data_IF_042908428548
#
_entry.id   IF_042908428548
#
_cell.length_a   1.000
_cell.length_b   1.000
_cell.length_c   1.000
_cell.angle_alpha   90.00
_cell.angle_beta   90.00
_cell.angle_gamma   90.00
#
_symmetry.space_group_name_H-M   'P 1'
#
loop_
_entity.id
_entity.type
_entity.pdbx_description
1 polymer ?
#
# COMPACT_ATOMS: atom_id res chain seq x y z
N UNK A 1 0.17 12.36 -36.07
CA UNK A 1 0.51 11.41 -34.78
C UNK A 1 1.10 10.03 -34.75
N UNK A 2 2.20 9.86 -34.76
CA UNK A 2 2.88 8.58 -34.81
C UNK A 2 2.24 8.03 -32.94
N UNK A 3 1.86 6.42 -33.29
CA UNK A 3 1.22 6.05 -32.48
C UNK A 3 1.83 5.84 -31.02
N UNK A 4 2.28 6.72 -30.42
CA UNK A 4 2.66 6.53 -28.49
C UNK A 4 2.83 5.38 -27.97
N UNK A 5 1.94 4.61 -28.69
CA UNK A 5 1.60 3.20 -27.47
C UNK A 5 2.65 2.58 -28.22
N UNK A 6 3.16 2.55 -29.77
CA UNK A 6 4.14 2.09 -30.33
C UNK A 6 5.15 2.00 -30.39
N UNK A 7 5.47 3.49 -30.22
CA UNK A 7 6.91 3.99 -29.85
C UNK A 7 7.37 3.40 -28.26
N UNK A 8 6.54 3.29 -27.19
CA UNK A 8 6.73 3.00 -25.86
C UNK A 8 7.37 1.71 -25.86
N UNK A 9 6.43 0.79 -26.56
CA UNK A 9 6.01 -1.02 -26.22
C UNK A 9 7.66 -1.31 -26.79
N UNK A 10 8.15 -0.47 -27.93
CA UNK A 10 9.23 -1.26 -28.72
C UNK A 10 10.62 -0.95 -27.86
N UNK A 11 10.56 0.46 -26.67
CA UNK A 11 11.74 0.66 -25.56
C UNK A 11 12.28 -0.72 -24.86
N UNK A 12 13.18 -1.47 -24.65
CA UNK A 12 13.97 -2.60 -23.78
C UNK A 12 13.87 -1.56 -22.31
N UNK A 13 13.82 -0.69 -22.64
CA UNK A 13 13.85 0.12 -21.36
C UNK A 13 12.89 1.37 -21.46
N UNK A 14 11.91 2.05 -20.25
CA UNK A 14 11.61 2.74 -19.77
C UNK A 14 11.91 3.46 -18.65
N UNK A 15 12.38 5.10 -18.45
CA UNK A 15 12.37 5.56 -17.51
C UNK A 15 11.08 6.81 -17.19
N UNK A 16 10.82 5.92 -15.95
CA UNK A 16 9.14 6.26 -15.52
C UNK A 16 9.20 6.97 -14.16
N UNK A 17 8.60 7.93 -13.76
CA UNK A 17 8.42 8.39 -12.71
C UNK A 17 7.04 7.68 -12.45
N UNK A 18 7.04 7.59 -11.15
CA UNK A 18 6.11 6.33 -10.46
C UNK A 18 5.05 7.66 -9.32
N UNK A 19 4.00 7.63 -9.24
CA UNK A 19 3.72 8.93 -8.30
C UNK A 19 2.84 8.24 -7.51
N UNK A 20 2.62 8.37 -6.08
CA UNK A 20 1.83 7.86 -5.33
C UNK A 20 1.27 9.02 -4.06
N UNK A 21 -0.24 9.47 -3.88
CA UNK A 21 -0.75 9.91 -2.45
C UNK A 21 -1.39 9.11 -1.74
N UNK A 22 -1.15 8.91 -0.66
CA UNK A 22 -1.68 8.12 0.20
C UNK A 22 -2.85 8.31 1.07
N UNK A 23 -3.56 7.77 1.74
CA UNK A 23 -4.45 8.25 2.57
C UNK A 23 -3.82 9.08 4.34
N UNK A 24 -2.52 9.40 4.45
CA UNK A 24 -2.07 9.72 5.41
C UNK A 24 -2.10 11.23 4.91
N UNK A 25 -2.67 11.68 3.96
CA UNK A 25 -2.53 12.74 3.06
C UNK A 25 -1.48 14.00 3.98
N UNK A 26 -0.34 13.18 3.49
CA UNK A 26 1.42 14.22 4.14
C UNK A 26 2.05 15.00 3.16
N UNK A 27 1.92 14.11 1.66
CA UNK A 27 2.49 14.85 0.64
C UNK A 27 1.97 13.82 -0.68
N UNK A 28 3.11 13.89 -1.66
CA UNK A 28 3.23 13.78 -2.92
C UNK A 28 4.31 12.62 -3.04
N UNK A 29 4.67 11.48 -3.15
CA UNK A 29 5.47 10.21 -3.17
C UNK A 29 5.82 10.21 -4.77
N UNK A 30 6.79 10.67 -5.45
CA UNK A 30 7.84 10.47 -6.54
C UNK A 30 8.91 9.53 -6.63
N UNK A 31 8.81 8.52 -7.28
CA UNK A 31 10.03 7.91 -7.26
C UNK A 31 10.66 7.26 -8.98
N UNK A 32 11.99 8.29 -9.40
CA UNK A 32 11.76 7.80 -11.00
C UNK A 32 13.22 6.65 -10.92
N UNK A 33 12.21 5.61 -11.55
CA UNK A 33 12.91 4.85 -12.05
C UNK A 33 13.33 4.16 -13.41
N UNK A 34 14.31 3.16 -13.16
CA UNK A 34 14.31 2.86 -14.90
C UNK A 34 13.75 1.40 -14.67
N UNK A 35 13.12 0.78 -15.51
CA UNK A 35 12.31 -0.56 -15.92
C UNK A 35 12.17 -0.86 -17.11
N UNK A 36 12.89 -2.83 -16.46
CA UNK A 36 12.93 -3.39 -17.54
C UNK A 36 12.21 -4.54 -17.33
N UNK A 37 12.23 -5.29 -18.53
CA UNK A 37 11.87 -6.74 -18.24
C UNK A 37 12.59 -7.49 -17.19
N UNK A 38 13.65 -7.05 -16.79
CA UNK A 38 14.41 -7.65 -16.01
C UNK A 38 14.21 -6.93 -14.57
N UNK A 39 13.65 -5.97 -14.55
CA UNK A 39 13.95 -5.33 -13.00
C UNK A 39 13.56 -3.72 -13.32
N UNK A 40 13.81 -3.69 -12.18
CA UNK A 40 13.93 -1.84 -11.28
C UNK A 40 14.88 -1.95 -11.03
N UNK A 41 15.50 -0.45 -11.24
CA UNK A 41 16.83 0.23 -10.87
C UNK A 41 16.07 2.15 -10.80
N UNK A 42 16.13 2.23 -9.21
CA UNK A 42 15.48 3.17 -8.39
C UNK A 42 16.41 4.61 -8.61
N UNK A 43 16.54 5.69 -9.48
CA UNK A 43 17.03 6.07 -9.21
C UNK A 43 16.87 7.69 -8.58
N UNK A 44 15.41 8.10 -7.89
CA UNK A 44 15.27 9.38 -7.26
C UNK A 44 14.04 8.59 -6.63
N UNK A 45 13.82 9.21 -4.84
CA UNK A 45 12.87 9.05 -4.72
C UNK A 45 12.94 10.37 -3.46
N UNK A 46 11.73 10.80 -3.49
CA UNK A 46 11.54 12.22 -2.23
C UNK A 46 10.02 12.27 -2.27
N UNK A 47 9.44 12.26 -1.32
CA UNK A 47 7.85 12.88 -0.49
C UNK A 47 7.91 14.51 -0.67
N UNK A 48 7.10 15.16 -1.68
CA UNK A 48 7.17 16.36 -1.56
C UNK A 48 5.60 17.06 -0.68
N UNK A 49 5.85 17.34 0.39
CA UNK A 49 4.49 17.72 1.68
C UNK A 49 3.89 18.20 0.19
N UNK A 50 2.21 17.88 1.49
CA UNK A 50 1.56 19.11 0.51
C UNK A 50 1.52 20.45 1.16
N UNK A 51 1.03 21.52 0.54
CA UNK A 51 0.34 23.24 1.15
C UNK A 51 -0.88 22.32 1.86
N UNK A 52 -0.39 23.54 3.52
CA UNK A 52 -0.99 23.82 4.44
C UNK A 52 -3.01 23.16 4.07
N UNK A 53 -2.95 24.41 3.45
CA UNK A 53 -4.50 24.59 2.57
C UNK A 53 -4.55 23.21 2.14
N UNK A 54 -4.60 23.20 1.15
CA UNK A 54 -4.66 21.40 0.50
C UNK A 54 -4.69 20.67 1.29
N UNK A 55 -4.28 20.27 1.95
CA UNK A 55 -4.17 18.83 3.07
C UNK A 55 -5.59 19.33 3.77
N UNK A 56 -5.66 20.57 3.98
CA UNK A 56 -7.45 20.75 4.77
C UNK A 56 -8.01 20.31 3.93
N UNK A 57 -8.58 20.96 2.54
CA UNK A 57 -9.28 20.40 1.78
C UNK A 57 -9.28 19.06 1.56
N UNK A 58 -8.31 18.57 1.44
CA UNK A 58 -8.59 17.13 0.49
C UNK A 58 -8.65 16.26 2.03
N UNK A 59 -8.34 16.81 3.87
CA UNK A 59 -9.09 15.65 4.76
C UNK A 59 -10.42 16.04 4.68
N UNK A 60 -10.71 17.42 4.30
CA UNK A 60 -12.33 17.93 4.18
C UNK A 60 -13.27 16.56 3.63
N UNK A 61 -12.89 16.40 1.78
CA UNK A 61 -13.46 15.39 1.15
C UNK A 61 -13.25 14.26 1.53
N UNK A 62 -12.05 13.85 2.14
CA UNK A 62 -11.99 12.53 2.71
C UNK A 62 -12.92 12.11 3.95
N UNK A 63 -13.46 13.11 5.00
CA UNK A 63 -13.91 12.80 5.86
C UNK A 63 -15.28 12.50 5.81
N UNK A 64 -16.23 12.26 4.59
CA UNK A 64 -17.43 12.11 3.84
C UNK A 64 -18.44 13.08 4.03
N UNK A 65 -18.51 14.13 4.51
CA UNK A 65 -18.99 15.55 4.94
C UNK A 65 -19.67 15.50 3.39
N UNK A 66 -20.74 16.24 3.08
CA UNK A 66 -21.20 17.26 1.39
C UNK A 66 -20.14 17.96 1.28
N UNK A 67 -20.14 17.93 -0.04
CA UNK A 67 -18.93 18.49 -0.78
C UNK A 67 -20.07 19.01 -2.08
N UNK A 68 -19.37 20.11 -2.26
CA UNK A 68 -19.43 20.66 -3.64
C UNK A 68 -18.84 20.16 -5.09
N UNK A 69 -19.32 19.90 -5.97
CA UNK A 69 -18.87 19.28 -7.08
C UNK A 69 -17.94 20.02 -7.89
N UNK A 70 -18.08 21.43 -7.44
CA UNK A 70 -16.88 22.52 -8.21
C UNK A 70 -15.65 22.48 -6.80
N UNK A 71 -15.95 22.21 -5.77
CA UNK A 71 -14.86 21.93 -5.28
C UNK A 71 -14.13 20.48 -5.19
N UNK A 72 -14.55 19.14 -5.69
CA UNK A 72 -13.87 18.05 -6.34
C UNK A 72 -12.87 18.48 -7.40
N UNK A 73 -13.84 19.17 -8.63
CA UNK A 73 -13.41 19.44 -9.91
C UNK A 73 -12.27 20.73 -9.48
N UNK A 74 -12.20 21.50 -8.99
CA UNK A 74 -10.87 22.48 -8.80
C UNK A 74 -9.86 21.90 -7.93
N UNK A 75 -10.10 20.53 -6.95
CA UNK A 75 -9.13 20.11 -6.50
C UNK A 75 -8.25 19.09 -7.56
N UNK A 76 -9.44 18.79 -8.07
CA UNK A 76 -8.71 18.07 -9.10
C UNK A 76 -7.56 18.74 -9.94
N UNK A 77 -8.00 19.67 -10.44
CA UNK A 77 -6.87 20.42 -10.92
C UNK A 77 -5.72 20.84 -10.37
N UNK A 78 -5.59 21.27 -9.60
CA UNK A 78 -4.67 21.96 -8.37
C UNK A 78 -3.84 20.89 -7.98
N UNK A 79 -4.48 19.59 -8.19
CA UNK A 79 -3.25 18.35 -7.73
C UNK A 79 -2.83 18.05 -8.55
N UNK A 80 -3.52 17.79 -9.73
CA UNK A 80 -2.72 17.77 -11.34
C UNK A 80 -1.32 19.09 -11.09
N UNK A 81 -1.53 20.27 -10.50
CA UNK A 81 -0.43 21.25 -10.91
C UNK A 81 0.53 20.85 -9.83
N UNK A 82 0.23 20.53 -8.85
CA UNK A 82 1.11 19.57 -7.01
C UNK A 82 1.61 18.40 -7.75
N UNK A 83 1.21 17.52 -8.25
CA UNK A 83 2.10 16.98 -8.63
C UNK A 83 2.79 16.86 -9.59
N UNK A 84 2.77 17.51 -10.68
CA UNK A 84 3.63 18.23 -11.96
C UNK A 84 4.75 18.74 -11.17
N UNK A 85 4.41 19.67 -10.70
CA UNK A 85 5.81 20.43 -9.32
C UNK A 85 6.65 19.35 -8.75
N UNK A 86 6.32 18.02 -8.32
CA UNK A 86 6.62 17.43 -7.08
C UNK A 86 7.68 16.66 -8.48
N UNK A 87 6.92 15.78 -9.33
CA UNK A 87 7.67 15.07 -10.36
C UNK A 87 9.07 16.05 -10.94
N UNK A 88 8.53 17.21 -11.17
CA UNK A 88 9.91 18.30 -11.26
C UNK A 88 10.88 18.24 -10.67
N UNK A 89 10.38 18.86 -9.12
CA UNK A 89 11.21 19.06 -8.08
C UNK A 89 12.04 18.08 -7.76
N UNK A 90 11.42 16.17 -7.55
CA UNK A 90 12.01 15.14 -7.19
C UNK A 90 13.67 15.06 -8.49
N UNK A 91 12.65 15.64 -9.64
CA UNK A 91 13.67 15.29 -11.44
C UNK A 91 14.72 16.14 -11.13
N UNK A 92 14.80 17.62 -10.52
CA UNK A 92 15.56 18.72 -10.86
C UNK A 92 16.48 18.24 -9.46
N UNK A 93 16.35 17.77 -7.89
CA UNK A 93 16.94 17.02 -7.04
C UNK A 93 18.03 16.51 -7.42
N UNK A 94 17.66 15.15 -8.07
CA UNK A 94 18.70 14.50 -8.47
C UNK A 94 19.09 14.83 -10.25
N UNK A 95 18.83 15.78 -10.69
CA UNK A 95 19.54 16.05 -11.64
C UNK A 95 19.27 15.61 -13.51
N UNK A 96 18.15 14.92 -12.78
CA UNK A 96 17.51 13.74 -14.14
C UNK A 96 16.96 14.85 -14.98
N UNK A 97 17.21 15.21 -16.47
CA UNK A 97 16.39 16.14 -17.68
C UNK A 97 14.84 15.26 -17.34
N UNK A 98 13.57 16.16 -17.56
CA UNK A 98 12.26 15.68 -17.24
C UNK A 98 12.52 14.93 -19.28
N UNK A 99 13.04 15.74 -20.29
CA UNK A 99 13.55 14.95 -21.26
C UNK A 99 13.75 13.92 -21.73
N UNK A 100 14.23 12.70 -20.30
CA UNK A 100 14.92 11.49 -20.18
C UNK A 100 13.72 10.73 -19.68
N UNK A 101 12.85 11.34 -19.42
CA UNK A 101 11.27 10.49 -18.46
C UNK A 101 10.33 10.27 -19.91
N UNK A 102 10.50 8.85 -19.74
CA UNK A 102 9.29 8.57 -21.11
C UNK A 102 8.02 8.84 -20.54
N UNK A 103 7.88 8.37 -18.99
CA UNK A 103 6.49 8.21 -18.75
C UNK A 103 6.58 8.63 -17.00
N UNK A 104 4.94 9.57 -17.01
CA UNK A 104 4.39 9.52 -15.25
C UNK A 104 3.15 8.25 -15.65
N UNK A 105 3.55 7.53 -14.12
CA UNK A 105 2.40 6.94 -13.52
C UNK A 105 1.68 7.25 -12.61
N UNK A 106 0.63 8.25 -12.32
CA UNK A 106 0.11 8.95 -11.35
C UNK A 106 -0.94 7.75 -10.51
N UNK A 107 -0.87 7.40 -9.46
CA UNK A 107 -2.30 6.84 -8.42
C UNK A 107 -3.17 7.79 -8.30
N UNK A 108 -2.79 9.24 -8.57
CA UNK A 108 -3.66 10.51 -7.84
C UNK A 108 -3.83 10.26 -6.29
N UNK A 109 -4.91 10.95 -5.69
CA UNK A 109 -5.43 11.03 -4.58
C UNK A 109 -6.86 10.35 -4.52
N UNK A 110 -7.18 9.16 -3.31
CA UNK A 110 -8.37 8.48 -3.56
C UNK A 110 -8.78 9.42 -2.87
N UNK A 111 -10.12 9.91 -3.32
CA UNK A 111 -10.97 11.02 -2.75
C UNK A 111 -12.52 10.02 -2.24
N UNK A 112 -12.82 8.82 -3.33
CA UNK A 112 -14.13 8.10 -2.82
C UNK A 112 -13.50 6.42 -3.24
N UNK A 113 -13.72 5.15 -2.42
CA UNK A 113 -13.73 4.35 -3.13
C UNK A 113 -14.28 2.81 -2.45
N UNK A 114 -15.52 2.43 -3.14
CA UNK A 114 -16.78 1.89 -2.50
C UNK A 114 -16.78 0.60 -4.20
N UNK A 115 -16.14 -0.63 -3.90
CA UNK A 115 -16.10 -1.67 -4.66
C UNK A 115 -17.34 -2.27 -4.51
N UNK A 116 -17.89 -2.24 -3.66
CA UNK A 116 -19.12 -3.01 -3.18
C UNK A 116 -20.51 -2.12 -3.76
N UNK A 117 -20.28 -1.06 -3.47
CA UNK A 117 -21.68 -0.31 -4.40
C UNK A 117 -22.48 0.66 -3.69
N UNK A 118 -23.47 1.14 -4.48
CA UNK A 118 -24.48 1.34 -4.30
C UNK A 118 -25.73 0.70 -5.28
N UNK A 119 -26.98 1.11 -4.98
CA UNK A 119 -28.03 0.70 -5.87
C UNK A 119 -28.02 2.23 -6.74
N UNK A 120 -27.63 2.16 -7.90
CA UNK A 120 -28.04 3.44 -8.49
C UNK A 120 -29.13 3.14 -10.01
N UNK A 121 -30.15 3.89 -9.89
CA UNK A 121 -31.41 3.67 -10.37
C UNK A 121 -31.21 2.00 -11.01
N UNK A 122 -31.47 1.44 -10.05
CA UNK A 122 -31.83 0.00 -10.32
C UNK A 122 -30.79 -1.07 -10.40
N UNK A 123 -29.17 -0.69 -10.65
CA UNK A 123 -28.08 -1.07 -10.83
C UNK A 123 -27.47 -1.37 -9.50
N UNK A 124 -26.58 -1.92 -9.38
CA UNK A 124 -25.48 -2.45 -8.56
C UNK A 124 -24.26 -1.77 -9.37
N UNK A 125 -23.65 -0.46 -8.51
CA UNK A 125 -22.24 -0.07 -9.20
C UNK A 125 -21.48 -0.23 -7.83
N UNK A 126 -20.36 -0.73 -8.10
CA UNK A 126 -19.12 -0.06 -7.69
C UNK A 126 -18.53 0.99 -8.25
N UNK A 127 -17.44 1.66 -7.47
CA UNK A 127 -16.96 2.86 -7.80
C UNK A 127 -15.78 3.38 -7.23
N UNK A 128 -15.07 4.28 -7.49
CA UNK A 128 -13.87 4.93 -7.21
C UNK A 128 -13.11 5.95 -8.05
N UNK A 129 -12.57 7.24 -6.96
CA UNK A 129 -12.42 8.25 -7.71
C UNK A 129 -11.09 8.66 -6.92
N UNK A 130 -9.87 8.73 -7.92
CA UNK A 130 -8.77 9.30 -7.72
C UNK A 130 -8.62 10.56 -8.29
N UNK A 131 -8.37 11.86 -7.45
CA UNK A 131 -7.45 13.03 -8.24
C UNK A 131 -6.48 13.57 -8.63
N UNK A 132 -6.01 14.15 -9.43
CA UNK A 132 -5.03 14.78 -9.63
C UNK A 132 -4.73 14.83 -11.36
N UNK A 133 -5.66 15.78 -12.01
CA UNK A 133 -5.69 15.67 -13.25
C UNK A 133 -4.73 15.14 -14.23
N UNK A 134 -5.00 14.30 -14.98
CA UNK A 134 -3.68 13.84 -15.83
C UNK A 134 -3.05 14.21 -16.77
N UNK A 135 -4.16 15.39 -17.52
CA UNK A 135 -3.96 16.25 -18.96
C UNK A 135 -3.03 17.56 -18.13
N UNK A 136 -3.78 18.05 -16.80
CA UNK A 136 -2.45 19.04 -16.12
C UNK A 136 -1.19 18.74 -16.24
N UNK A 137 -1.17 17.19 -15.57
CA UNK A 137 0.46 16.36 -15.08
C UNK A 137 1.10 16.69 -16.93
N UNK A 138 0.23 16.06 -17.51
CA UNK A 138 1.32 15.78 -19.13
C UNK A 138 1.30 17.38 -19.38
N UNK A 139 0.60 18.24 -19.61
CA UNK A 139 0.64 19.16 -20.23
C UNK A 139 2.02 20.70 -19.00
N UNK A 140 2.11 20.30 -18.23
CA UNK A 140 3.11 20.73 -17.17
C UNK A 140 4.64 20.32 -17.34
N UNK A 141 4.65 19.04 -17.57
CA UNK A 141 5.66 18.36 -17.23
C UNK A 141 6.08 17.54 -18.97
N UNK A 142 5.34 18.07 -19.51
CA UNK A 142 5.53 17.62 -21.32
C UNK A 142 6.00 15.78 -21.93
N UNK A 143 5.27 15.51 -20.50
CA UNK A 143 5.70 13.90 -20.25
C UNK A 143 4.38 13.15 -20.09
N UNK A 144 3.87 11.93 -21.32
CA UNK A 144 3.01 11.34 -21.25
C UNK A 144 2.95 10.60 -20.13
N UNK A 145 1.41 10.69 -19.23
CA UNK A 145 0.67 10.37 -18.25
C UNK A 145 0.00 9.41 -18.48
N UNK A 146 0.01 8.53 -17.55
CA UNK A 146 -0.92 7.53 -17.38
C UNK A 146 -1.52 7.79 -15.91
N UNK A 147 -2.25 6.88 -15.82
CA UNK A 147 -3.69 7.59 -14.26
C UNK A 147 -4.49 6.54 -14.56
N UNK A 148 -6.01 6.64 -13.49
CA UNK A 148 -6.81 6.03 -13.42
C UNK A 148 -6.56 4.66 -13.40
N UNK A 149 -6.20 3.98 -12.64
CA UNK A 149 -5.29 2.21 -12.48
C UNK A 149 -6.55 1.19 -12.08
N UNK A 150 -7.51 2.01 -11.32
CA UNK A 150 -8.58 1.00 -10.86
C UNK A 150 -9.16 1.19 -11.20
N UNK A 151 -10.50 1.77 -12.30
CA UNK A 151 -11.49 1.53 -13.01
C UNK A 151 -11.43 0.27 -13.88
N UNK A 152 -10.25 0.25 -14.43
CA UNK A 152 -10.46 -0.83 -15.25
C UNK A 152 -10.76 -2.75 -14.49
N UNK A 153 -10.03 -2.21 -13.44
CA UNK A 153 -10.14 -3.58 -12.44
C UNK A 153 -12.08 -3.99 -11.93
N UNK A 154 -12.16 -2.73 -11.71
CA UNK A 154 -13.98 -2.22 -11.22
C UNK A 154 -14.61 -3.24 -12.52
N UNK A 155 -14.59 -2.72 -13.45
CA UNK A 155 -15.24 -2.90 -14.51
C UNK A 155 -15.36 -4.32 -15.31
N UNK A 156 -14.44 -5.05 -14.64
CA UNK A 156 -14.58 -6.18 -14.81
C UNK A 156 -14.60 -7.20 -13.77
N UNK A 157 -15.65 -6.74 -12.67
CA UNK A 157 -16.04 -6.94 -11.43
C UNK A 157 -15.30 -7.17 -10.26
N UNK A 158 -13.83 -6.63 -10.25
CA UNK A 158 -12.89 -6.83 -9.01
C UNK A 158 -13.26 -5.45 -8.40
N UNK A 159 -12.47 -5.82 -7.12
CA UNK A 159 -12.33 -4.27 -6.53
C UNK A 159 -11.79 -3.46 -6.46
N UNK A 160 -11.10 -3.18 -7.62
CA UNK A 160 -9.97 -2.03 -7.92
C UNK A 160 -8.76 -1.60 -6.78
N UNK A 161 -8.57 -2.72 -5.98
CA UNK A 161 -7.36 -2.75 -5.27
C UNK A 161 -7.55 -4.41 -4.38
N UNK A 162 -6.10 -4.72 -4.06
CA UNK A 162 -5.16 -4.26 -3.96
C UNK A 162 -4.45 -4.00 -5.60
N UNK A 163 -3.59 -3.24 -5.82
CA UNK A 163 -2.94 -3.12 -7.26
C UNK A 163 -1.57 -3.48 -7.18
N UNK A 164 -0.96 -3.64 -5.82
CA UNK A 164 0.21 -3.40 -5.47
C UNK A 164 0.96 -5.56 -5.29
N UNK A 165 -0.11 -6.39 -5.70
CA UNK A 165 0.40 -7.04 -6.11
C UNK A 165 1.23 -7.60 -6.96
N UNK A 166 0.35 -6.92 -8.17
CA UNK A 166 1.28 -7.11 -9.77
C UNK A 166 2.67 -6.44 -9.72
N UNK A 167 3.28 -5.26 -8.94
CA UNK A 167 4.05 -4.72 -8.84
C UNK A 167 5.49 -5.64 -7.97
N UNK A 168 4.81 -6.28 -6.72
CA UNK A 168 5.12 -7.16 -5.95
C UNK A 168 5.26 -8.36 -6.66
N UNK A 169 5.08 -8.99 -7.58
CA UNK A 169 5.32 -10.01 -8.48
C UNK A 169 6.39 -9.86 -9.61
N UNK A 170 6.17 -8.49 -9.55
CA UNK A 170 7.11 -8.36 -10.84
C UNK A 170 8.62 -8.01 -10.16
N UNK A 171 8.49 -7.61 -8.91
CA UNK A 171 9.88 -7.28 -8.36
C UNK A 171 11.06 -8.57 -7.73
N UNK A 172 9.16 -9.03 -7.30
CA UNK A 172 10.49 -10.47 -6.91
C UNK A 172 9.67 -11.81 -6.62
N UNK A 173 9.08 -12.07 -7.62
CA UNK A 173 7.92 -12.92 -7.83
C UNK A 173 9.23 -13.93 -8.93
N UNK A 174 10.05 -14.32 -8.49
CA UNK A 174 11.16 -14.93 -9.20
C UNK A 174 11.30 -16.93 -9.43
N UNK A 175 10.95 -17.45 -9.87
CA UNK A 175 10.70 -19.10 -10.17
C UNK A 175 11.69 -19.91 -9.13
N UNK A 176 11.51 -20.21 -8.51
CA UNK A 176 12.02 -21.41 -7.74
C UNK A 176 12.09 -20.98 -6.37
N UNK A 177 11.44 -19.76 -6.00
CA UNK A 177 11.15 -19.11 -4.49
C UNK A 177 10.35 -18.98 -3.76
N UNK A 178 9.71 -19.18 -3.23
CA UNK A 178 8.24 -18.91 -2.80
C UNK A 178 8.27 -17.96 -1.94
N UNK A 179 7.86 -16.63 -2.23
CA UNK A 179 7.97 -15.84 -0.96
C UNK A 179 6.88 -14.79 -0.55
N UNK A 180 6.81 -14.52 0.59
CA UNK A 180 5.97 -13.34 1.34
C UNK A 180 6.41 -12.34 0.95
N UNK A 181 5.56 -10.99 0.52
CA UNK A 181 5.97 -9.53 0.72
C UNK A 181 5.01 -8.91 1.82
N UNK A 182 5.26 -8.99 3.24
CA UNK A 182 4.85 -8.26 4.37
C UNK A 182 4.84 -7.07 4.38
N UNK A 183 3.66 -6.41 4.72
CA UNK A 183 3.77 -4.94 4.92
C UNK A 183 2.76 -4.49 6.19
N UNK A 184 3.94 -4.02 6.95
CA UNK A 184 3.22 -3.86 8.20
C UNK A 184 3.14 -2.32 8.23
N UNK A 185 1.97 -1.92 8.25
CA UNK A 185 1.56 -0.57 8.18
C UNK A 185 0.87 -0.24 9.37
N UNK A 186 -0.12 0.37 9.73
CA UNK A 186 -1.58 0.18 10.64
C UNK A 186 -2.30 -1.04 10.52
N UNK A 187 -2.42 -1.26 9.30
CA UNK A 187 -2.77 -2.77 9.06
C UNK A 187 -1.67 -3.61 8.68
N UNK A 188 -1.75 -4.60 8.83
CA UNK A 188 -0.74 -5.66 8.40
C UNK A 188 -1.45 -6.39 7.30
N UNK A 189 -0.04 -6.63 6.03
CA UNK A 189 -0.94 -7.14 5.11
C UNK A 189 -0.28 -7.95 3.94
N UNK A 190 -0.18 -9.22 3.17
CA UNK A 190 0.81 -9.91 2.50
C UNK A 190 -0.03 -10.41 0.93
N UNK A 191 1.34 -9.75 0.46
CA UNK A 191 1.36 -10.35 -1.12
C UNK A 191 1.99 -11.37 -0.78
N UNK A 192 1.10 -13.10 -1.06
CA UNK A 192 1.90 -14.30 -1.59
C UNK A 192 2.49 -14.60 -2.91
N UNK A 193 3.55 -15.20 -3.43
CA UNK A 193 4.42 -14.53 -4.63
C UNK A 193 4.69 -16.60 -4.34
N UNK A 194 3.95 -16.94 -5.23
CA UNK A 194 4.42 -18.67 -5.60
C UNK A 194 5.82 -18.64 -6.52
N UNK A 195 6.29 -20.13 -6.01
CA UNK A 195 7.77 -20.36 -6.60
C UNK A 195 7.74 -20.52 -7.79
N UNK A 196 6.85 -20.76 -8.59
CA UNK A 196 6.20 -21.60 -9.87
C UNK A 196 6.36 -19.81 -11.02
N UNK A 197 6.49 -19.02 -10.45
CA UNK A 197 6.02 -17.97 -11.21
C UNK A 197 4.64 -17.58 -12.15
N UNK A 198 3.78 -17.87 -11.11
CA UNK A 198 2.78 -17.79 -11.66
C UNK A 198 1.70 -16.69 -11.32
N UNK A 199 1.34 -16.17 -11.96
CA UNK A 199 0.77 -14.57 -11.27
C UNK A 199 -0.73 -14.92 -11.05
N UNK A 200 -1.25 -15.73 -11.36
CA UNK A 200 -2.64 -16.56 -11.09
C UNK A 200 -3.10 -16.98 -9.62
N UNK A 201 -1.59 -17.39 -8.97
CA UNK A 201 -1.57 -18.23 -7.82
C UNK A 201 -1.04 -16.70 -6.86
N UNK A 202 -1.09 -15.51 -7.30
CA UNK A 202 -0.60 -14.72 -6.39
C UNK A 202 -1.71 -14.55 -5.52
N UNK A 203 -1.93 -14.56 -3.69
CA UNK A 203 -2.69 -14.09 -3.26
C UNK A 203 -2.52 -12.60 -2.27
N UNK A 204 -3.10 -11.92 -2.14
CA UNK A 204 -3.05 -10.84 -1.25
C UNK A 204 -4.08 -10.53 0.07
N UNK A 205 -4.25 -10.43 0.56
CA UNK A 205 -4.66 -10.00 2.19
C UNK A 205 -4.46 -8.91 3.24
N UNK A 206 -5.57 -9.14 4.05
CA UNK A 206 -4.95 -8.59 5.69
C UNK A 206 -5.22 -9.34 6.07
N UNK A 207 -3.61 -9.80 6.87
CA UNK A 207 -3.45 -10.34 8.20
C UNK A 207 -4.01 -10.20 9.23
N UNK A 208 -4.06 -8.99 9.52
CA UNK A 208 -4.61 -8.35 11.09
C UNK A 208 -4.19 -6.99 11.39
N UNK A 209 -4.12 -6.66 12.67
CA UNK A 209 -3.46 -5.06 12.84
C UNK A 209 -2.00 -5.19 13.01
N UNK A 210 -1.33 -3.92 12.21
CA UNK A 210 -0.39 -3.77 12.25
C UNK A 210 0.61 -2.49 13.28
N UNK A 211 0.76 -1.48 13.33
CA UNK A 211 1.09 -0.87 14.33
C UNK A 211 0.21 0.09 14.89
N UNK A 212 -1.20 -0.17 14.71
CA UNK A 212 -2.37 0.78 14.64
C UNK A 212 -2.69 0.55 16.25
N UNK A 213 -2.62 -0.77 16.55
CA UNK A 213 -3.54 -1.07 17.91
C UNK A 213 -2.33 -0.84 19.19
N UNK A 214 -1.24 -1.16 18.69
CA UNK A 214 0.56 -0.47 19.22
C UNK A 214 0.70 0.87 19.55
N UNK A 215 0.67 1.81 18.90
CA UNK A 215 0.48 3.12 18.76
C UNK A 215 -0.47 3.54 19.41
N UNK A 216 -1.62 3.30 19.19
CA UNK A 216 -2.49 3.89 20.35
C UNK A 216 -2.07 3.80 21.73
N UNK A 217 -2.13 2.41 22.05
CA UNK A 217 -1.50 2.06 23.36
C UNK A 217 -0.71 2.83 24.17
N UNK A 218 0.88 2.99 22.83
CA UNK A 218 1.65 3.78 23.26
C UNK A 218 1.53 5.73 23.40
N UNK A 219 0.42 5.98 22.53
CA UNK A 219 -0.24 7.35 22.95
C UNK A 219 -0.99 7.29 23.71
N UNK A 220 -1.82 6.51 24.15
CA UNK A 220 -2.53 6.77 25.90
C UNK A 220 -1.58 6.67 26.70
N UNK A 221 -0.01 5.59 26.83
CA UNK A 221 0.53 5.88 27.81
C UNK A 221 1.47 6.81 28.05
N UNK A 222 1.97 7.55 26.91
CA UNK A 222 2.72 8.64 26.78
C UNK A 222 1.66 10.29 27.26
N UNK A 223 0.46 9.95 27.13
CA UNK A 223 -0.47 11.47 27.55
C UNK A 223 -0.02 12.14 25.95
N UNK A 224 -0.20 11.37 24.95
CA UNK A 224 0.26 11.95 23.67
C UNK A 224 1.73 12.42 23.33
N UNK A 225 2.74 12.29 24.35
CA UNK A 225 3.88 12.50 24.44
C UNK A 225 4.87 11.71 22.95
N UNK A 226 4.29 10.35 23.43
CA UNK A 226 5.35 9.58 22.23
C UNK A 226 3.64 9.32 21.22
N UNK A 227 4.34 8.80 19.57
CA UNK A 227 3.19 7.79 18.61
C UNK A 227 3.21 7.07 18.19
N UNK A 228 4.10 6.20 18.92
CA UNK A 228 4.83 4.79 18.37
C UNK A 228 5.63 4.29 19.18
N UNK A 229 5.83 2.75 19.48
CA UNK A 229 6.78 1.96 20.03
C UNK A 229 8.04 2.06 19.52
N UNK A 230 8.86 3.06 19.48
CA UNK A 230 10.17 3.55 18.67
C UNK A 230 11.38 1.81 18.95
N UNK A 231 11.90 1.00 17.83
CA UNK A 231 12.40 -0.05 17.60
C UNK A 231 11.62 -1.29 18.80
N UNK A 232 10.65 -1.10 19.19
CA UNK A 232 9.80 -1.83 19.91
C UNK A 232 10.35 -2.10 21.27
N UNK A 233 11.21 -1.16 21.45
CA UNK A 233 11.49 -1.09 23.14
C UNK A 233 10.54 -1.04 24.28
N UNK A 234 9.56 -0.47 24.20
CA UNK A 234 8.36 -1.05 25.49
C UNK A 234 8.13 -2.43 25.42
N UNK A 235 7.70 -2.79 23.97
CA UNK A 235 7.24 -4.37 24.12
C UNK A 235 8.78 -5.41 24.62
N UNK A 236 9.77 -5.05 24.06
CA UNK A 236 10.61 -5.74 23.83
C UNK A 236 10.98 -5.99 25.73
N UNK A 237 11.06 -5.10 26.40
CA UNK A 237 11.13 -5.08 27.56
C UNK A 237 10.52 -5.11 28.72
N UNK A 238 9.23 -6.05 28.45
CA UNK A 238 8.00 -6.04 28.93
C UNK A 238 7.68 -7.43 28.43
N UNK A 239 6.90 -8.62 29.83
CA UNK A 239 6.21 -9.73 29.20
C UNK A 239 5.05 -9.36 28.65
N UNK A 240 4.78 -10.23 28.00
CA UNK A 240 3.22 -10.54 27.24
C UNK A 240 2.66 -11.44 28.18
N UNK A 241 1.76 -10.65 28.26
CA UNK A 241 0.25 -11.14 29.46
C UNK A 241 -0.23 -12.22 28.44
N UNK A 242 -0.07 -13.98 29.14
CA UNK A 242 -0.92 -14.87 28.24
C UNK A 242 -2.46 -15.01 28.37
N UNK A 243 -3.15 -14.32 29.41
CA UNK A 243 -4.37 -14.37 29.66
C UNK A 243 -4.85 -12.99 28.19
N UNK A 244 -4.63 -11.82 28.55
CA UNK A 244 -4.74 -11.08 27.82
C UNK A 244 -4.56 -11.39 25.87
N UNK A 245 -3.22 -11.97 25.87
CA UNK A 245 -3.20 -12.75 24.53
C UNK A 245 -4.13 -13.69 24.07
N UNK A 246 -4.73 -14.41 24.59
CA UNK A 246 -6.04 -15.60 24.31
C UNK A 246 -7.10 -15.06 24.03
N UNK A 247 -7.37 -13.53 25.23
CA UNK A 247 -8.56 -13.45 24.43
C UNK A 247 -8.73 -12.28 23.54
N UNK A 248 -7.44 -11.66 23.31
CA UNK A 248 -7.36 -10.83 21.69
C UNK A 248 -7.16 -11.96 20.82
N UNK A 249 -6.41 -13.17 20.87
CA UNK A 249 -6.92 -13.75 19.59
C UNK A 249 -8.15 -14.65 19.68
N UNK A 250 -9.20 -14.29 20.00
CA UNK A 250 -10.52 -14.79 19.64
C UNK A 250 -10.91 -13.61 18.38
N UNK A 251 -10.60 -12.88 18.08
CA UNK A 251 -10.91 -12.24 17.19
C UNK A 251 -11.00 -12.94 16.34
N UNK A 252 -12.80 -12.65 15.49
CA UNK A 252 -13.23 -13.24 14.73
C UNK A 252 -12.13 -13.15 13.36
N UNK A 253 -12.15 -12.52 13.53
CA UNK A 253 -11.25 -11.65 11.92
C UNK A 253 -10.26 -12.75 11.49
N UNK A 254 -9.23 -13.24 12.65
CA UNK A 254 -8.38 -14.47 12.42
C UNK A 254 -8.67 -15.47 11.60
N UNK A 255 -10.28 -15.99 11.75
CA UNK A 255 -10.33 -16.79 11.41
C UNK A 255 -11.15 -17.05 9.84
N UNK A 256 -11.49 -15.39 9.52
CA UNK A 256 -11.94 -14.96 8.29
C UNK A 256 -11.09 -15.73 7.15
N UNK A 257 -11.26 -16.61 6.23
CA UNK A 257 -10.64 -16.64 5.08
C UNK A 257 -10.51 -15.97 3.98
N UNK A 258 -8.84 -15.69 3.53
CA UNK A 258 -9.31 -14.72 2.17
C UNK A 258 -10.19 -15.21 0.87
N UNK A 259 -10.98 -13.96 -0.12
CA UNK A 259 -10.38 -12.76 0.38
C UNK A 259 -10.99 -11.73 1.26
N UNK A 260 -9.98 -11.14 2.22
CA UNK A 260 -10.41 -10.35 3.22
C UNK A 260 -9.31 -9.39 3.80
N UNK A 261 -10.50 -8.07 3.87
CA UNK A 261 -9.75 -6.85 4.32
C UNK A 261 -10.35 -6.32 5.63
N UNK A 262 -9.51 -5.41 6.49
CA UNK A 262 -9.60 -4.89 7.32
C UNK A 262 -8.94 -3.37 7.30
N UNK A 263 -9.47 -2.59 9.16
CA UNK A 263 -8.96 -1.15 8.84
C UNK A 263 -9.18 -0.76 10.38
N UNK A 264 -9.36 0.60 10.29
CA UNK A 264 -9.77 1.32 11.87
C UNK A 264 -11.00 0.85 12.26
N UNK A 265 -12.31 0.50 11.54
CA UNK A 265 -13.35 0.11 11.45
C UNK A 265 -13.25 -0.80 12.59
N UNK A 266 -12.21 -1.69 12.40
CA UNK A 266 -12.22 -3.14 13.41
C UNK A 266 -11.22 -2.61 14.31
N UNK A 267 -9.78 -2.42 13.80
CA UNK A 267 -9.04 -1.97 15.04
C UNK A 267 -8.21 -1.05 15.52
N UNK A 268 -9.05 0.28 15.18
CA UNK A 268 -9.24 1.53 15.72
C UNK A 268 -9.30 1.56 17.05
N UNK A 269 -9.64 2.71 17.56
CA UNK A 269 -10.03 3.48 18.83
C UNK A 269 -10.38 2.91 19.73
N UNK A 270 -11.98 2.66 19.23
CA UNK A 270 -12.85 1.77 19.95
C UNK A 270 -12.06 -0.28 20.24
N UNK A 271 -11.65 -0.60 19.67
CA UNK A 271 -11.09 -1.91 19.77
C UNK A 271 -9.85 -1.92 20.90
N UNK A 272 -9.39 -0.41 21.02
CA UNK A 272 -8.02 -0.26 21.88
C UNK A 272 -9.07 -0.08 23.23
N UNK A 273 -10.00 0.33 23.34
CA UNK A 273 -10.93 1.05 24.46
C UNK A 273 -11.21 -0.08 25.29
N UNK A 274 -11.78 -0.94 24.44
CA UNK A 274 -12.08 -2.58 25.10
C UNK A 274 -10.60 -3.58 25.44
N UNK A 275 -9.56 -3.33 24.86
CA UNK A 275 -8.61 -3.98 25.12
C UNK A 275 -8.07 -2.91 26.55
N UNK A 276 -7.91 -1.59 26.55
CA UNK A 276 -7.49 -1.07 28.30
C UNK A 276 -8.61 -1.45 28.77
N UNK A 277 -10.15 -1.55 29.17
CA UNK A 277 -10.61 -2.26 29.86
C UNK A 277 -10.85 -3.56 30.15
N UNK A 278 -10.38 -4.33 29.71
CA UNK A 278 -10.01 -6.03 29.66
C UNK A 278 -9.28 -6.12 30.61
N UNK A 279 -7.97 -5.50 29.90
CA UNK A 279 -6.24 -5.52 30.87
C UNK A 279 -6.28 -4.67 31.98
N UNK A 280 -7.15 -3.89 32.26
CA UNK A 280 -7.42 -2.63 33.32
C UNK A 280 -8.20 -3.64 34.40
N UNK A 281 -9.11 -4.62 33.62
CA UNK A 281 -9.87 -5.64 34.97
C UNK A 281 -8.54 -6.70 35.20
N UNK A 282 -8.10 -6.70 34.63
CA UNK A 282 -6.48 -7.88 34.99
C UNK A 282 -5.77 -7.35 35.58
N UNK A 283 -5.28 -6.16 36.08
CA UNK A 283 -4.70 -5.17 36.60
C UNK A 283 -3.08 -4.89 35.72
N UNK A 284 -3.40 -4.72 34.16
CA UNK A 284 -1.88 -5.25 33.24
C UNK A 284 -2.31 -3.12 33.18
N UNK A 285 -0.33 -3.02 33.19
CA UNK A 285 -0.43 -1.67 32.61
C UNK A 285 -0.03 -1.52 31.30
N UNK A 286 -0.17 -0.52 30.63
CA UNK A 286 0.42 0.04 29.47
C UNK A 286 1.43 -0.47 29.11
N UNK A 287 2.45 -0.71 29.54
CA UNK A 287 4.09 -1.42 28.59
C UNK A 287 3.32 -3.20 28.52
N UNK A 288 3.00 -3.67 29.06
CA UNK A 288 2.03 -5.21 29.30
C UNK A 288 1.43 -5.25 28.32
N UNK A 289 0.35 -4.13 28.11
CA UNK A 289 -0.42 -3.87 26.92
C UNK A 289 0.15 -3.97 25.17
N UNK A 290 1.29 -3.26 25.45
CA UNK A 290 2.00 -2.98 24.36
C UNK A 290 2.65 -4.31 24.18
N UNK A 291 3.53 -4.54 24.81
CA UNK A 291 3.96 -6.34 24.49
C UNK A 291 3.08 -7.14 23.94
N UNK A 292 1.98 -7.23 24.99
CA UNK A 292 0.84 -8.08 24.36
C UNK A 292 0.34 -7.87 22.91
N UNK A 293 0.04 -6.99 22.63
CA UNK A 293 -0.34 -6.27 21.07
C UNK A 293 0.51 -6.50 20.01
N UNK A 294 1.87 -6.20 20.35
CA UNK A 294 2.54 -6.52 19.53
C UNK A 294 2.88 -8.29 19.18
N UNK A 295 2.87 -9.16 20.22
CA UNK A 295 2.89 -10.31 19.88
C UNK A 295 1.79 -11.17 19.40
N UNK A 296 0.35 -10.38 19.28
CA UNK A 296 -0.96 -10.46 18.46
C UNK A 296 -1.04 -10.31 17.19
N UNK A 297 -0.30 -8.99 16.94
CA UNK A 297 0.46 -8.24 15.87
C UNK A 297 1.45 -9.75 14.88
N UNK A 298 2.48 -10.45 15.82
CA UNK A 298 2.95 -11.10 14.91
C UNK A 298 2.26 -12.48 14.90
N UNK A 299 1.34 -13.05 16.21
CA UNK A 299 0.60 -14.15 15.52
C UNK A 299 -0.30 -14.11 14.75
N UNK A 300 -0.85 -13.16 14.67
CA UNK A 300 -2.08 -12.15 13.43
C UNK A 300 -1.13 -12.61 11.97
N UNK A 301 -0.10 -12.54 11.94
CA UNK A 301 0.80 -13.00 10.61
C UNK A 301 1.03 -14.32 10.85
N UNK A 302 1.70 -14.51 11.52
CA UNK A 302 2.45 -16.63 11.29
C UNK A 302 1.24 -17.21 10.85
N UNK A 303 0.23 -16.99 11.93
CA UNK A 303 -1.25 -17.65 11.96
C UNK A 303 -1.53 -17.75 10.93
N UNK A 304 -1.69 -16.37 10.30
CA UNK A 304 -2.60 -16.20 8.60
C UNK A 304 -2.26 -17.29 7.57
N UNK A 305 -0.48 -17.41 7.82
CA UNK A 305 0.15 -17.81 7.02
C UNK A 305 0.03 -19.76 6.99
N UNK A 306 0.13 -19.84 7.93
CA UNK A 306 -0.16 -21.28 8.47
C UNK A 306 -1.37 -21.80 8.47
N UNK A 307 -2.38 -20.70 8.16
CA UNK A 307 -3.90 -21.37 7.66
C UNK A 307 -4.26 -21.21 6.30
N UNK A 308 -3.82 -19.87 5.27
CA UNK A 308 -4.08 -19.40 4.55
C UNK A 308 -3.49 -19.83 3.28
N UNK A 309 -2.32 -19.58 3.36
CA UNK A 309 -1.51 -19.66 2.36
C UNK A 309 -1.19 -21.13 1.81
N UNK A 310 -1.08 -21.47 0.79
CA UNK A 310 -0.84 -22.76 -0.23
C UNK A 310 0.54 -23.36 0.66
N UNK A 311 1.25 -22.72 0.65
CA UNK A 311 2.57 -23.54 1.41
C UNK A 311 3.21 -21.99 2.34
N UNK A 312 3.96 -22.84 3.11
CA UNK A 312 5.06 -21.48 3.72
C UNK A 312 5.84 -20.79 2.43
N UNK A 313 5.83 -19.70 2.80
CA UNK A 313 6.91 -18.99 2.02
C UNK A 313 8.65 -19.11 2.37
N UNK A 314 9.18 -19.32 1.85
CA UNK A 314 10.78 -19.70 2.07
C UNK A 314 11.53 -18.10 2.81
N UNK A 315 10.89 -17.57 2.24
CA UNK A 315 11.09 -16.09 2.61
C UNK A 315 10.28 -14.93 2.90
N UNK A 316 10.29 -14.40 3.89
CA UNK A 316 9.37 -12.76 4.19
C UNK A 316 9.90 -11.45 3.85
N UNK A 317 9.57 -10.61 2.77
CA UNK A 317 10.39 -9.48 2.66
C UNK A 317 9.25 -8.78 3.06
N UNK A 318 9.93 -7.84 4.14
CA UNK A 318 9.12 -7.04 4.95
C UNK A 318 9.38 -5.70 4.67
N UNK A 319 8.52 -4.56 5.01
CA UNK A 319 8.19 -3.50 4.74
C UNK A 319 6.92 -2.64 5.50
N UNK A 320 7.19 -1.36 5.44
CA UNK A 320 6.16 -0.34 6.31
C UNK A 320 6.93 0.00 7.54
N UNK A 321 6.34 0.60 8.20
CA UNK A 321 6.27 1.10 9.71
C UNK A 321 7.24 -0.08 10.76
N UNK A 322 6.06 -1.18 10.66
CA UNK A 322 6.21 -2.55 11.45
C UNK A 322 7.96 -3.40 10.89
N UNK A 323 8.62 -2.70 9.81
CA UNK A 323 9.80 -3.42 9.97
C UNK A 323 11.05 -2.85 10.35
N UNK A 324 10.65 -1.75 11.32
CA UNK A 324 11.71 -1.18 12.50
C UNK A 324 11.35 -1.45 13.59
N UNK A 325 10.41 -2.54 14.02
CA UNK A 325 10.10 -2.74 15.24
C UNK A 325 10.45 -4.05 15.48
N UNK A 326 11.76 -3.96 16.03
CA UNK A 326 12.89 -5.18 16.27
C UNK A 326 12.09 -6.01 17.09
N UNK A 327 11.04 -6.11 18.27
CA UNK A 327 10.82 -6.81 18.86
C UNK A 327 9.80 -7.18 18.06
N UNK A 328 8.67 -6.98 17.17
CA UNK A 328 7.86 -7.40 16.11
C UNK A 328 8.56 -8.62 15.67
N UNK A 329 9.61 -8.14 14.98
CA UNK A 329 10.25 -9.24 13.88
C UNK A 329 10.88 -10.22 14.06
N UNK A 330 11.46 -10.06 16.10
CA UNK A 330 12.45 -11.23 16.62
C UNK A 330 11.23 -12.51 17.22
N UNK A 331 9.65 -11.41 16.81
CA UNK A 331 8.75 -12.66 17.43
C UNK A 331 8.21 -13.45 15.76
N UNK A 332 8.09 -12.61 15.04
CA UNK A 332 8.04 -12.96 13.83
C UNK A 332 8.91 -14.21 13.26
N UNK A 333 10.31 -13.86 13.56
CA UNK A 333 11.42 -14.85 13.29
C UNK A 333 10.72 -16.21 13.81
N UNK A 334 10.86 -16.15 15.24
CA UNK A 334 10.89 -17.32 16.55
C UNK A 334 9.59 -18.04 16.01
N UNK A 335 8.13 -17.45 15.35
CA UNK A 335 6.90 -17.78 15.13
C UNK A 335 7.02 -18.78 13.67
N UNK A 336 7.80 -18.23 13.16
CA UNK A 336 8.04 -18.21 11.37
C UNK A 336 9.23 -19.41 11.27
N UNK A 337 10.00 -19.74 11.80
CA UNK A 337 11.01 -20.72 11.50
C UNK A 337 10.83 -21.93 10.92
N UNK A 338 11.78 -22.45 10.27
CA UNK A 338 12.88 -21.82 9.45
C UNK A 338 12.53 -20.84 8.44
N UNK A 339 11.49 -19.94 8.74
CA UNK A 339 11.61 -18.58 6.95
C UNK A 339 12.94 -17.68 7.01
N UNK A 340 13.14 -17.03 6.17
CA UNK A 340 13.87 -16.14 6.26
C UNK A 340 13.25 -15.00 6.27
N UNK A 341 13.58 -13.63 7.42
CA UNK A 341 12.70 -12.85 7.05
C UNK A 341 13.94 -11.28 7.27
N UNK A 342 14.06 -10.69 5.55
CA UNK A 342 14.42 -10.07 5.51
C UNK A 342 13.75 -8.36 5.17
N UNK A 343 14.84 -7.31 5.49
CA UNK A 343 14.47 -6.07 5.15
C UNK A 343 14.10 -6.10 3.55
N UNK A 344 13.03 -5.18 3.01
CA UNK A 344 12.31 -5.14 1.64
C UNK A 344 14.28 -3.89 0.99
N UNK A 345 14.89 -3.46 2.06
CA UNK A 345 15.81 -2.56 1.49
C UNK A 345 17.16 -3.22 0.91
N UNK A 346 17.19 -4.41 1.65
CA UNK A 346 18.56 -5.33 1.26
C UNK A 346 17.82 -5.67 -0.12
N UNK A 347 16.75 -5.79 -0.81
CA UNK A 347 16.81 -5.41 -2.47
C UNK A 347 16.61 -4.89 -3.39
N UNK A 348 17.07 -3.35 -3.10
CA UNK A 348 17.48 -2.04 -3.39
C UNK A 348 16.21 -1.24 -3.33
N UNK A 349 15.25 -1.65 -2.94
CA UNK A 349 14.00 -1.14 -3.32
C UNK A 349 13.54 -0.50 -1.13
N UNK A 350 13.36 0.84 -1.03
CA UNK A 350 13.58 1.36 0.15
C UNK A 350 11.92 1.53 0.40
N UNK A 351 11.46 1.00 1.63
CA UNK A 351 10.28 1.04 1.91
C UNK A 351 9.49 1.55 2.08
N UNK A 352 9.56 3.07 1.75
CA UNK A 352 8.95 4.14 2.00
C UNK A 352 8.60 4.63 0.18
N UNK A 353 9.66 3.93 -0.73
CA UNK A 353 9.67 4.35 -2.01
C UNK A 353 8.57 3.34 -2.98
N UNK A 354 8.39 2.18 -2.07
CA UNK A 354 7.87 1.36 -2.85
C UNK A 354 6.10 1.52 -4.04
N UNK A 355 5.64 2.11 -3.03
CA UNK A 355 4.18 2.78 -3.63
C UNK A 355 4.50 3.19 -4.94
N UNK A 356 5.20 4.51 -4.62
CA UNK A 356 5.50 5.37 -5.94
C UNK A 356 6.28 4.01 -6.99
N UNK A 357 7.10 3.30 -6.75
CA UNK A 357 7.62 2.44 -7.67
C UNK A 357 7.03 1.38 -8.26
N UNK A 358 5.84 0.56 -7.62
CA UNK A 358 4.77 0.23 -7.79
C UNK A 358 3.73 0.63 -9.01
N UNK A 359 3.52 2.02 -8.77
CA UNK A 359 2.82 2.54 -10.07
C UNK A 359 3.75 3.00 -11.24
N UNK A 360 4.84 3.49 -10.92
CA UNK A 360 5.84 3.32 -12.27
C UNK A 360 5.65 1.74 -12.78
N UNK A 361 6.08 0.75 -12.30
CA UNK A 361 5.77 -0.70 -12.82
C UNK A 361 4.33 -0.77 -13.10
N UNK A 362 3.31 -0.44 -12.86
CA UNK A 362 1.79 -0.50 -13.73
C UNK A 362 1.61 0.81 -15.14
N UNK A 363 2.65 1.53 -14.94
CA UNK A 363 2.23 2.79 -15.75
C UNK A 363 3.66 1.76 -17.09
N UNK A 364 4.56 0.96 -16.70
CA UNK A 364 5.24 0.28 -17.83
C UNK A 364 4.46 -0.76 -18.21
N UNK A 365 4.00 -1.76 -17.40
CA UNK A 365 3.18 -2.95 -17.89
C UNK A 365 1.69 -2.69 -18.92
N UNK A 366 1.06 -0.89 -18.57
CA UNK A 366 0.02 -0.25 -19.87
C UNK A 366 0.62 0.24 -20.86
N UNK A 367 1.45 0.96 -20.82
CA UNK A 367 2.43 0.98 -22.02
C UNK A 367 2.94 0.11 -22.89
N UNK A 368 3.51 -1.00 -21.95
CA UNK A 368 3.77 -2.63 -22.91
C UNK A 368 2.50 -3.26 -23.51
N UNK A 369 1.17 -2.81 -22.96
CA UNK A 369 0.18 -3.74 -23.23
C UNK A 369 -0.07 -4.90 -22.49
N UNK A 370 0.17 -4.92 -21.31
CA UNK A 370 0.32 -5.94 -20.39
C UNK A 370 -0.86 -6.05 -19.26
N UNK A 371 -1.67 -7.09 -19.10
CA UNK A 371 -2.60 -6.71 -17.92
C UNK A 371 -2.14 -6.66 -16.80
N UNK A 372 -2.26 -6.15 -16.42
CA UNK A 372 -1.49 -5.84 -14.64
C UNK A 372 -2.30 -5.26 -13.01
N UNK A 373 -3.71 -6.14 -13.46
CA UNK A 373 -4.53 -6.49 -12.13
C UNK A 373 -4.19 -8.11 -11.90
N UNK A 374 -4.53 -8.40 -10.74
CA UNK A 374 -4.19 -9.83 -9.96
C UNK A 374 -5.58 -9.83 -9.45
N UNK A 375 -6.32 -10.87 -10.69
CA UNK A 375 -7.96 -11.25 -10.56
C UNK A 375 -7.70 -12.23 -9.04
N UNK A 376 -6.64 -12.86 -8.55
CA UNK A 376 -6.59 -13.61 -7.56
C UNK A 376 -6.61 -13.19 -6.23
N UNK A 377 -6.38 -11.37 -6.29
CA UNK A 377 -6.39 -10.64 -5.57
C UNK A 377 -7.32 -9.39 -5.13
N UNK A 378 -7.61 -8.93 -6.12
CA UNK A 378 -8.70 -7.72 -6.95
C UNK A 378 -9.98 -8.99 -6.67
N UNK A 379 -10.31 -9.92 -7.27
CA UNK A 379 -11.51 -10.77 -7.26
C UNK A 379 -12.58 -10.31 -8.46
N UNK A 380 -11.13 -9.72 -9.64
CA UNK A 380 -11.87 -9.89 -11.26
C UNK A 380 -11.93 -10.59 -11.82
N UNK A 381 -12.82 -11.41 -12.92
CA UNK A 381 -13.12 -11.82 -13.33
C UNK A 381 -11.80 -12.21 -14.20
N UNK A 382 -11.47 -11.05 -15.24
CA UNK A 382 -10.22 -11.20 -16.10
C UNK A 382 -9.03 -10.93 -15.33
N UNK A 383 -7.85 -10.71 -16.44
CA UNK A 383 -6.66 -9.85 -16.43
C UNK A 383 -7.28 -8.73 -17.39
N UNK A 384 -6.84 -7.80 -17.16
CA UNK A 384 -7.09 -6.11 -17.77
C UNK A 384 -5.67 -5.71 -17.65
N UNK A 385 -5.43 -4.71 -19.22
CA UNK A 385 -4.86 -3.38 -18.94
C UNK A 385 -5.47 -2.49 -17.81
N UNK A 386 -5.20 -2.25 -16.94
CA UNK A 386 -5.04 -0.93 -16.07
C UNK A 386 -4.43 0.72 -16.62
N UNK A 387 -5.06 1.38 -16.00
CA UNK A 387 -4.77 2.99 -16.56
C UNK A 387 -5.61 3.44 -17.89
N UNK A 388 -5.26 4.83 -18.21
CA UNK A 388 -5.45 5.50 -19.37
C UNK A 388 -4.16 6.44 -19.30
N UNK A 389 -4.38 6.33 -20.76
CA UNK A 389 -2.70 7.35 -21.18
C UNK A 389 -3.04 8.31 -21.88
N UNK A 390 -2.95 9.18 -21.07
CA UNK A 390 -3.00 10.85 -21.39
C UNK A 390 -2.09 11.44 -22.23
N UNK A 391 -1.51 11.62 -23.62
CA UNK A 391 -0.32 12.72 -24.03
C UNK A 391 0.00 13.81 -23.63
N UNK A 392 1.15 14.38 -23.59
CA UNK A 392 1.49 15.41 -23.48
C UNK A 392 1.42 16.52 -24.87
#
# INVERSE_FOLDING_TARGET
>A
MRNIKIELADKDRLRIAGVMSGTSLDGVDVAIVDVTDAGVVVKAFDTVPYPGPTRKELLRLCSGNSVDVADIAGLNVILGEIIAGAVIAVAGGAKISLKSIDLIGSHGQTIYHDPGGRRFRGRQVGFTMQIGEASVIAQRTGITTISDFRPADLAVGGEGAPLVPYADFFLFGRSGTCRAIQNIGGIANVTYLPGNGKIEEVLAFDTGPGNMVIDEIVRRMSNGRKSFDRDGRIAGSNQVDQGLFDELMKEAYFAKRPPKSTGRELFGAEYVDRLVAMAGGMGLGYEVMAATATAVTAESIAGAYRKFLPSLPQEMIVCGGGAHNRTLIDMLRERLDPMRIEPMDHFGIDCDSKEAVSFAILAYATAKGLASNVPSATGANKPVILGKIVPA
#
